data_IF_761776101488
#
_entry.id   IF_761776101488
#
_cell.length_a   1.000
_cell.length_b   1.000
_cell.length_c   1.000
_cell.angle_alpha   90.00
_cell.angle_beta   90.00
_cell.angle_gamma   90.00
#
_symmetry.space_group_name_H-M   'P 1'
#
loop_
_entity.id
_entity.type
_entity.pdbx_description
1 polymer ?
#
# COMPACT_ATOMS: atom_id res chain seq x y z
N UNK A 1 12.89 -21.17 -9.99
CA UNK A 1 11.20 -20.91 -9.72
C UNK A 1 11.39 -19.79 -8.30
N UNK A 2 10.54 -19.03 -8.54
CA UNK A 2 10.56 -17.48 -7.56
C UNK A 2 9.32 -17.19 -7.18
N UNK A 3 8.43 -17.12 -6.18
CA UNK A 3 6.99 -16.98 -5.56
C UNK A 3 7.03 -15.89 -4.98
N UNK A 4 6.45 -14.76 -5.45
CA UNK A 4 5.92 -13.69 -4.56
C UNK A 4 4.57 -13.25 -4.10
N UNK A 5 4.71 -12.87 -3.42
CA UNK A 5 3.33 -12.40 -2.99
C UNK A 5 2.95 -10.50 -2.52
N UNK A 6 2.53 -10.67 -3.53
CA UNK A 6 2.22 -8.80 -3.70
C UNK A 6 0.55 -8.52 -3.78
N UNK A 7 0.80 -7.22 -3.90
CA UNK A 7 -0.29 -5.70 -4.07
C UNK A 7 -1.06 -6.33 -5.77
N UNK A 8 -2.18 -6.17 -6.09
CA UNK A 8 -3.09 -6.08 -7.51
C UNK A 8 -2.05 -4.78 -7.83
N UNK A 9 -1.98 -5.11 -9.63
CA UNK A 9 -1.62 -4.27 -10.84
C UNK A 9 -0.39 -3.43 -10.26
N UNK A 10 0.91 -4.02 -9.27
CA UNK A 10 1.67 -3.03 -8.58
C UNK A 10 3.11 -3.36 -8.71
N UNK A 11 3.68 -4.76 -10.08
CA UNK A 11 4.69 -4.60 -10.78
C UNK A 11 4.89 -4.74 -12.12
N UNK A 12 5.02 -4.14 -13.00
CA UNK A 12 5.01 -4.31 -14.53
C UNK A 12 4.63 -5.52 -14.63
N UNK A 13 4.35 -6.32 -15.79
CA UNK A 13 4.61 -7.55 -16.21
C UNK A 13 5.77 -7.60 -17.00
N UNK A 14 6.08 -6.73 -18.13
CA UNK A 14 7.70 -6.32 -18.62
C UNK A 14 8.41 -6.49 -17.92
N UNK A 15 8.59 -5.80 -16.63
CA UNK A 15 9.79 -6.18 -15.08
C UNK A 15 10.10 -7.92 -15.05
N UNK A 16 8.96 -8.09 -15.09
CA UNK A 16 8.95 -9.54 -14.15
C UNK A 16 9.50 -10.60 -15.60
N UNK A 17 8.79 -10.34 -16.59
CA UNK A 17 9.47 -10.89 -18.23
C UNK A 17 11.21 -10.75 -18.32
N UNK A 18 11.55 -9.27 -17.98
CA UNK A 18 12.70 -9.13 -17.70
C UNK A 18 13.69 -9.90 -17.41
N UNK A 19 13.31 -9.75 -15.70
CA UNK A 19 13.92 -10.70 -14.80
C UNK A 19 13.57 -11.92 -15.08
N UNK A 20 13.30 -12.55 -16.05
CA UNK A 20 12.97 -14.63 -15.71
C UNK A 20 13.79 -14.44 -17.21
N UNK A 21 13.96 -13.46 -18.33
CA UNK A 21 14.62 -13.63 -19.71
C UNK A 21 16.04 -13.61 -19.01
N UNK A 22 16.67 -12.71 -18.51
CA UNK A 22 18.25 -12.56 -17.90
C UNK A 22 18.62 -13.36 -17.16
N UNK A 23 17.39 -13.55 -15.69
CA UNK A 23 18.05 -14.79 -14.79
C UNK A 23 17.53 -16.22 -15.40
N UNK A 24 16.34 -17.20 -16.20
CA UNK A 24 16.08 -18.33 -16.46
C UNK A 24 15.21 -18.49 -14.99
N UNK A 25 14.72 -17.53 -14.22
CA UNK A 25 13.99 -18.02 -13.10
C UNK A 25 12.81 -17.79 -13.35
N UNK A 26 11.66 -18.37 -13.67
CA UNK A 26 10.33 -18.11 -13.60
C UNK A 26 9.95 -17.75 -12.53
N UNK A 27 8.70 -16.73 -12.37
CA UNK A 27 8.00 -15.71 -11.38
C UNK A 27 6.81 -16.41 -11.52
N UNK A 28 6.31 -16.89 -9.84
CA UNK A 28 4.60 -16.78 -9.64
C UNK A 28 4.26 -15.70 -8.82
N UNK A 29 3.39 -14.64 -9.36
CA UNK A 29 2.86 -13.91 -8.26
C UNK A 29 1.16 -14.37 -8.04
N UNK A 30 1.20 -14.28 -6.46
CA UNK A 30 -0.16 -14.00 -5.98
C UNK A 30 -0.12 -12.84 -5.45
N UNK A 31 -1.44 -12.57 -5.22
CA UNK A 31 -1.68 -11.26 -4.89
C UNK A 31 -2.90 -10.84 -3.29
N UNK A 32 -2.62 -9.62 -2.68
CA UNK A 32 -3.20 -9.56 -1.36
C UNK A 32 -3.98 -7.88 -1.56
N UNK A 33 -4.92 -7.49 -0.82
CA UNK A 33 -5.49 -6.77 -1.01
C UNK A 33 -5.17 -5.60 -0.10
N UNK A 34 -4.95 -6.12 1.58
CA UNK A 34 -4.11 -5.17 2.54
C UNK A 34 -3.22 -5.89 2.97
N UNK A 35 -2.55 -5.50 4.06
CA UNK A 35 -1.26 -5.93 4.59
C UNK A 35 -1.69 -6.54 5.95
N UNK A 36 -3.15 -6.57 6.49
CA UNK A 36 -3.68 -7.49 7.69
C UNK A 36 -3.65 -8.72 6.68
N UNK A 37 -4.63 -8.68 5.64
CA UNK A 37 -5.39 -10.06 4.83
C UNK A 37 -3.43 -10.59 4.33
N UNK A 38 -2.47 -10.25 4.16
CA UNK A 38 -1.10 -10.88 3.77
C UNK A 38 -0.71 -11.32 4.90
N UNK A 39 -0.78 -10.56 6.04
CA UNK A 39 0.38 -10.95 7.52
C UNK A 39 -0.80 -12.10 8.09
N UNK A 40 -2.37 -12.33 7.90
CA UNK A 40 -3.30 -13.42 8.38
C UNK A 40 -2.82 -15.03 7.48
N UNK A 41 -2.63 -14.29 6.32
CA UNK A 41 -2.97 -15.15 5.39
C UNK A 41 -1.44 -16.13 5.93
N UNK A 42 -0.11 -15.33 6.18
CA UNK A 42 1.34 -15.89 6.26
C UNK A 42 0.99 -17.03 7.17
N UNK A 43 0.22 -16.37 8.62
CA UNK A 43 -0.05 -17.00 9.72
C UNK A 43 -0.54 -18.15 10.16
N UNK A 44 -1.67 -18.32 8.83
CA UNK A 44 -2.80 -19.17 8.82
C UNK A 44 -2.04 -20.12 8.10
N UNK A 45 -0.64 -20.48 7.19
CA UNK A 45 0.56 -21.38 7.17
C UNK A 45 0.73 -21.27 5.67
N UNK A 46 0.37 -20.26 4.66
CA UNK A 46 1.28 -19.89 3.97
C UNK A 46 3.10 -19.23 3.76
N UNK A 47 3.30 -18.72 5.07
CA UNK A 47 4.51 -19.15 5.49
C UNK A 47 5.38 -20.28 4.67
N UNK A 48 6.81 -20.15 3.86
CA UNK A 48 7.49 -21.30 3.19
C UNK A 48 6.98 -21.44 2.16
N UNK A 49 5.55 -20.94 1.75
CA UNK A 49 4.91 -21.00 0.46
C UNK A 49 5.37 -19.99 -0.28
N UNK A 50 5.69 -19.04 -0.06
CA UNK A 50 6.43 -17.35 -0.69
C UNK A 50 7.79 -17.36 -0.13
N UNK A 51 8.75 -16.67 -0.84
CA UNK A 51 9.80 -16.13 -1.05
C UNK A 51 10.04 -14.66 -0.70
N UNK A 52 9.15 -14.27 -1.34
CA UNK A 52 9.03 -12.72 -1.12
C UNK A 52 7.77 -11.95 -1.05
N UNK A 53 7.67 -11.33 -0.42
CA UNK A 53 6.10 -10.14 0.30
C UNK A 53 6.69 -8.34 0.06
N UNK A 54 5.44 -8.08 -0.53
CA UNK A 54 6.15 -6.64 -0.31
C UNK A 54 4.84 -5.84 0.54
N UNK A 55 5.56 -6.14 2.18
CA UNK A 55 4.41 -5.32 3.20
C UNK A 55 4.63 -3.80 3.32
N UNK A 56 3.50 -2.60 3.67
CA UNK A 56 3.95 -1.36 3.97
C UNK A 56 5.11 -1.36 5.57
N UNK A 57 5.81 -0.22 5.64
CA UNK A 57 6.83 0.29 6.46
C UNK A 57 6.48 -0.77 8.21
N UNK A 58 5.08 0.07 8.83
CA UNK A 58 4.40 -0.16 9.65
C UNK A 58 4.61 -2.41 9.92
N UNK A 59 4.59 -2.60 8.65
CA UNK A 59 4.14 -4.26 8.92
C UNK A 59 5.58 -4.86 8.52
N UNK A 60 6.45 -4.27 8.29
CA UNK A 60 7.75 -4.33 8.33
C UNK A 60 8.19 -4.61 9.45
N UNK A 61 7.81 -3.82 10.75
CA UNK A 61 8.68 -3.93 11.84
C UNK A 61 7.31 -5.05 12.72
N UNK A 62 6.34 -4.95 12.73
CA UNK A 62 5.46 -5.84 12.75
C UNK A 62 6.36 -7.35 12.08
N UNK A 63 6.28 -7.81 11.24
CA UNK A 63 6.76 -9.04 10.58
C UNK A 63 8.16 -9.28 11.12
N UNK A 64 9.06 -8.13 11.26
CA UNK A 64 10.24 -8.61 11.81
C UNK A 64 9.67 -9.00 13.30
N UNK A 65 9.37 -8.66 14.38
CA UNK A 65 9.53 -8.85 15.64
C UNK A 65 8.75 -9.89 16.13
N UNK A 66 7.96 -10.16 14.91
CA UNK A 66 7.36 -11.82 14.96
C UNK A 66 7.74 -12.94 14.24
N UNK A 67 9.65 -12.30 13.93
CA UNK A 67 10.38 -13.67 13.48
C UNK A 67 10.05 -13.89 12.23
N UNK A 68 9.18 -12.90 11.43
CA UNK A 68 8.38 -13.95 10.44
C UNK A 68 9.41 -13.55 8.92
N UNK A 69 10.41 -12.87 8.93
CA UNK A 69 11.43 -12.26 8.16
C UNK A 69 12.78 -13.01 8.03
N UNK A 70 13.50 -13.55 6.84
CA UNK A 70 14.95 -13.81 7.06
C UNK A 70 15.50 -12.51 6.69
N UNK A 71 16.87 -12.81 6.80
CA UNK A 71 17.90 -11.57 7.08
C UNK A 71 18.46 -11.55 5.68
N UNK A 72 19.24 -10.59 5.33
CA UNK A 72 20.12 -10.20 3.81
C UNK A 72 21.88 -9.92 4.48
N UNK A 73 22.47 -10.49 3.94
CA UNK A 73 24.00 -9.36 4.18
C UNK A 73 24.39 -8.51 3.04
N UNK A 74 24.91 -7.46 2.97
CA UNK A 74 25.71 -6.81 1.89
C UNK A 74 25.92 -7.14 0.82
N UNK A 75 26.81 -8.11 0.94
CA UNK A 75 27.62 -8.76 0.06
C UNK A 75 26.40 -9.67 -0.96
N UNK A 76 25.01 -10.21 -0.34
CA UNK A 76 24.53 -11.07 -1.17
C UNK A 76 23.51 -9.99 -1.97
N UNK A 77 23.77 -8.56 -1.43
CA UNK A 77 22.81 -7.50 -2.11
C UNK A 77 23.76 -6.46 -2.99
N UNK A 78 24.57 -6.84 -3.94
CA UNK A 78 25.62 -5.99 -4.22
C UNK A 78 24.71 -4.14 -4.91
N UNK A 79 23.84 -3.96 -5.53
CA UNK A 79 23.06 -3.26 -5.54
C UNK A 79 22.67 -2.30 -4.93
N UNK A 80 23.13 -2.45 -3.51
CA UNK A 80 22.40 -2.03 -1.91
C UNK A 80 22.73 -0.20 -1.90
N UNK A 81 23.78 -0.05 -2.78
CA UNK A 81 24.49 1.05 -3.02
C UNK A 81 24.01 1.89 -3.84
N UNK A 82 22.80 1.63 -4.52
CA UNK A 82 21.87 2.65 -5.42
C UNK A 82 21.25 3.10 -4.46
N UNK A 83 20.82 2.22 -3.29
CA UNK A 83 19.53 3.06 -2.39
C UNK A 83 19.80 4.43 -1.94
N UNK A 84 19.34 5.28 -2.01
CA UNK A 84 19.21 6.68 -1.85
C UNK A 84 18.85 7.17 -0.38
N UNK A 85 20.33 7.85 0.00
CA UNK A 85 20.75 7.83 1.30
C UNK A 85 19.96 8.06 2.34
N UNK A 86 18.89 8.92 1.87
CA UNK A 86 17.05 9.16 2.80
C UNK A 86 16.65 7.69 3.32
N UNK A 87 17.14 6.92 2.77
CA UNK A 87 16.35 5.57 2.70
C UNK A 87 16.76 4.16 3.07
N UNK A 88 18.14 4.43 3.19
CA UNK A 88 19.37 3.60 3.56
C UNK A 88 18.90 2.88 5.14
N UNK A 89 18.91 3.81 5.94
CA UNK A 89 18.77 3.88 7.31
C UNK A 89 17.04 3.75 7.43
N UNK A 90 15.61 2.99 7.98
CA UNK A 90 14.74 2.88 8.31
C UNK A 90 14.32 2.50 9.77
N UNK A 91 13.61 3.57 10.48
CA UNK A 91 13.32 3.34 11.80
C UNK A 91 12.55 1.64 12.04
N UNK A 92 11.93 1.61 11.16
CA UNK A 92 11.13 0.21 10.75
C UNK A 92 11.81 -0.78 10.48
N UNK A 93 13.09 -1.21 10.15
CA UNK A 93 14.33 -2.21 9.82
C UNK A 93 15.61 -1.37 10.34
N UNK A 94 15.83 -0.90 11.31
CA UNK A 94 17.25 -0.86 11.41
C UNK A 94 18.50 -1.65 10.60
N UNK A 95 19.61 -0.72 9.83
CA UNK A 95 20.54 -1.24 8.46
C UNK A 95 19.56 -1.68 7.77
N UNK A 96 18.24 -1.77 7.18
CA UNK A 96 17.89 -2.46 6.43
C UNK A 96 18.80 -4.15 6.34
N UNK A 97 18.15 -4.54 7.25
CA UNK A 97 18.65 -6.28 7.82
C UNK A 97 17.72 -7.22 6.56
N UNK A 98 15.98 -6.90 6.36
CA UNK A 98 15.30 -7.87 6.05
C UNK A 98 14.26 -7.60 4.73
N UNK A 99 14.70 -6.22 4.71
CA UNK A 99 14.04 -5.38 3.58
C UNK A 99 14.79 -4.33 2.84
N UNK A 100 14.28 -4.28 1.65
CA UNK A 100 14.44 -2.77 0.82
C UNK A 100 14.19 -2.37 -0.03
N UNK A 101 13.60 -0.84 0.16
CA UNK A 101 12.39 0.30 -0.39
C UNK A 101 12.36 -0.33 -1.67
N UNK A 102 10.79 -0.63 -2.05
CA UNK A 102 10.33 -0.53 -3.21
C UNK A 102 9.73 0.63 -3.63
N UNK A 103 8.32 0.56 -3.10
CA UNK A 103 7.82 2.08 -4.06
C UNK A 103 7.19 2.59 -2.84
N UNK A 104 6.84 4.40 -2.72
CA UNK A 104 6.32 4.92 -2.12
C UNK A 104 5.02 5.41 -2.62
N UNK A 105 4.26 6.05 -1.62
CA UNK A 105 3.03 6.68 -2.04
C UNK A 105 2.60 7.28 -1.58
N UNK A 106 1.17 8.06 -1.56
CA UNK A 106 0.01 8.52 -0.74
C UNK A 106 -0.91 7.75 -0.78
N UNK A 107 -1.96 8.40 0.53
CA UNK A 107 -3.40 7.88 0.41
C UNK A 107 -4.33 9.05 1.21
N UNK A 108 -5.53 9.58 0.28
CA UNK A 108 -6.21 10.70 0.44
C UNK A 108 -7.40 10.22 0.06
N UNK A 109 -8.12 10.87 -0.83
CA UNK A 109 -9.13 10.15 -2.10
C UNK A 109 -9.00 11.00 -2.93
N UNK A 110 -9.97 10.95 -4.10
CA UNK A 110 -10.05 11.01 -5.33
C UNK A 110 -11.87 11.22 -5.53
N UNK A 111 -12.04 12.50 -6.27
CA UNK A 111 -13.38 12.63 -7.13
C UNK A 111 -13.41 12.77 -8.22
N UNK A 112 -14.77 11.84 -8.91
CA UNK A 112 -14.97 12.25 -10.13
C UNK A 112 -14.77 13.49 -10.53
N UNK A 113 -15.06 14.56 -11.43
CA UNK A 113 -15.25 15.99 -11.22
C UNK A 113 -16.01 16.09 -12.40
N UNK A 114 -16.84 15.18 -12.82
CA UNK A 114 -18.07 15.00 -13.76
C UNK A 114 -19.24 14.82 -12.72
N UNK A 115 -19.09 14.37 -11.97
CA UNK A 115 -20.14 14.24 -10.63
C UNK A 115 -20.29 15.38 -9.83
N UNK A 116 -18.72 15.71 -9.21
CA UNK A 116 -18.44 15.95 -7.94
C UNK A 116 -17.72 17.43 -8.67
N UNK A 117 -18.51 19.00 -8.27
CA UNK A 117 -17.33 20.07 -8.55
C UNK A 117 -17.63 21.06 -7.41
N UNK A 118 -17.56 20.58 -6.20
CA UNK A 118 -17.09 21.61 -5.32
C UNK A 118 -15.98 21.30 -4.52
N UNK A 119 -15.68 21.73 -3.31
CA UNK A 119 -14.57 21.70 -2.64
C UNK A 119 -14.04 20.63 -2.28
N UNK A 120 -12.28 20.20 -2.20
CA UNK A 120 -11.78 18.82 -1.85
C UNK A 120 -11.13 18.93 -1.24
N UNK A 121 -10.83 20.36 -0.73
CA UNK A 121 -9.39 20.53 0.60
C UNK A 121 -9.73 19.89 1.67
N UNK A 122 -10.96 19.24 2.18
CA UNK A 122 -10.97 18.41 3.12
C UNK A 122 -10.77 17.03 3.22
N UNK A 123 -10.74 16.43 4.41
CA UNK A 123 -11.19 14.72 4.49
C UNK A 123 -12.74 14.78 4.67
N UNK A 124 -13.18 15.66 5.56
CA UNK A 124 -14.68 15.71 5.63
C UNK A 124 -15.28 15.09 4.18
N UNK A 125 -14.90 15.10 2.83
CA UNK A 125 -15.48 14.63 1.58
C UNK A 125 -16.00 12.86 1.93
N UNK A 126 -15.02 12.37 3.24
CA UNK A 126 -14.90 11.02 3.48
C UNK A 126 -15.88 10.92 4.72
N UNK A 127 -15.53 11.65 5.60
CA UNK A 127 -15.87 11.80 6.67
C UNK A 127 -17.06 12.24 7.04
N UNK A 128 -17.38 13.35 6.41
CA UNK A 128 -18.75 13.98 6.61
C UNK A 128 -19.41 14.51 5.34
N UNK A 129 -19.85 13.71 4.29
CA UNK A 129 -19.68 14.31 3.17
C UNK A 129 -21.02 15.31 2.95
N UNK A 130 -20.89 16.05 2.04
CA UNK A 130 -22.02 16.90 1.48
C UNK A 130 -23.27 15.67 1.29
N UNK A 131 -24.52 16.65 1.42
CA UNK A 131 -25.76 15.67 0.99
C UNK A 131 -25.70 14.95 -0.65
N UNK A 132 -24.91 15.65 -1.70
CA UNK A 132 -25.19 14.83 -3.03
C UNK A 132 -23.68 14.00 -3.04
N UNK A 133 -22.80 13.94 -2.28
CA UNK A 133 -22.19 12.04 -2.22
C UNK A 133 -22.19 11.79 -1.13
N UNK A 134 -23.36 11.36 -0.57
CA UNK A 134 -23.65 10.93 0.48
C UNK A 134 -24.40 9.64 -0.32
N UNK A 135 -24.06 8.09 -0.28
CA UNK A 135 -24.02 6.79 -0.84
C UNK A 135 -23.47 6.90 -1.85
N UNK A 136 -22.64 7.44 -2.51
CA UNK A 136 -21.65 7.68 -3.61
C UNK A 136 -20.02 7.58 -3.13
N UNK A 137 -19.61 7.59 -1.97
CA UNK A 137 -18.10 7.25 -1.75
C UNK A 137 -17.28 5.71 -1.76
N UNK A 138 -16.49 5.42 -2.33
CA UNK A 138 -16.00 4.07 -1.78
C UNK A 138 -15.42 4.14 -0.88
N UNK A 139 -14.81 3.04 -0.12
CA UNK A 139 -13.57 3.71 0.90
C UNK A 139 -12.78 2.52 0.45
N UNK A 140 -11.34 2.37 1.00
CA UNK A 140 -10.26 1.17 1.11
C UNK A 140 -10.70 0.20 2.07
N UNK A 141 -10.65 -0.89 1.64
CA UNK A 141 -10.83 -2.07 2.71
C UNK A 141 -9.29 -2.71 3.72
N UNK A 142 -8.57 -1.26 3.39
CA UNK A 142 -7.13 -1.54 4.15
C UNK A 142 -7.90 -0.35 5.40
N UNK A 143 -7.69 -1.31 6.24
CA UNK A 143 -8.41 -1.14 7.64
C UNK A 143 -6.99 -0.08 8.10
N UNK A 144 -5.94 0.06 8.24
CA UNK A 144 -4.77 1.10 8.63
C UNK A 144 -5.03 2.13 8.00
N UNK A 145 -4.88 2.17 6.54
CA UNK A 145 -5.09 3.51 6.11
C UNK A 145 -6.39 3.88 6.11
N UNK A 146 -7.98 3.30 6.54
CA UNK A 146 -8.90 4.61 7.02
C UNK A 146 -8.94 4.83 8.59
N UNK A 147 -8.13 3.97 9.57
CA UNK A 147 -8.22 4.44 10.57
C UNK A 147 -6.78 6.11 10.90
N UNK A 148 -5.45 5.57 9.85
CA UNK A 148 -4.81 6.09 9.80
C UNK A 148 -5.82 8.20 9.56
N UNK A 149 -6.69 8.00 8.47
CA UNK A 149 -7.01 9.39 7.56
C UNK A 149 -8.00 9.42 8.41
N UNK A 150 -8.89 8.93 9.21
CA UNK A 150 -9.57 9.36 10.38
C UNK A 150 -9.16 10.06 11.45
N UNK A 151 -7.93 9.13 12.11
CA UNK A 151 -7.30 9.67 12.96
C UNK A 151 -6.67 11.54 12.51
N UNK A 152 -6.28 11.57 11.21
CA UNK A 152 -6.01 12.64 10.66
C UNK A 152 -6.96 13.59 10.46
N UNK A 153 -8.31 13.29 10.28
CA UNK A 153 -9.06 14.19 9.96
C UNK A 153 -9.71 14.60 11.09
N UNK A 154 -9.79 14.06 12.81
CA UNK A 154 -10.22 14.86 13.97
C UNK A 154 -8.55 15.14 14.36
N UNK A 155 -7.77 15.18 13.97
CA UNK A 155 -6.59 16.06 14.76
C UNK A 155 -5.33 14.88 15.77
N UNK A 156 -5.91 13.34 15.86
CA UNK A 156 -5.34 12.96 16.88
C UNK A 156 -4.25 11.48 16.02
N UNK A 157 -3.55 12.11 17.29
CA UNK A 157 -1.84 11.43 16.65
C UNK A 157 -2.16 10.55 16.53
N UNK A 158 -1.26 9.75 15.26
CA UNK A 158 -1.32 8.27 14.69
C UNK A 158 -0.68 7.58 16.14
N UNK A 159 -1.19 6.20 16.23
CA UNK A 159 -0.79 5.23 17.13
C UNK A 159 -1.40 5.66 18.44
N UNK A 160 -2.33 6.77 18.70
CA UNK A 160 -2.74 6.79 20.14
C UNK A 160 -3.35 5.89 20.50
N UNK A 161 -3.57 5.74 22.22
CA UNK A 161 -3.71 4.90 22.95
C UNK A 161 -5.12 5.64 24.19
N UNK A 162 -5.00 6.74 23.66
CA UNK A 162 -6.07 7.18 24.89
C UNK A 162 -7.57 6.79 24.39
N UNK A 163 -7.87 6.26 25.19
CA UNK A 163 -9.51 5.90 25.26
C UNK A 163 -10.55 6.77 24.88
N UNK A 164 -9.96 7.98 25.09
CA UNK A 164 -11.45 8.83 24.76
C UNK A 164 -11.39 9.24 23.21
N UNK A 165 -10.11 9.37 22.70
CA UNK A 165 -9.53 9.67 21.44
C UNK A 165 -10.42 8.27 20.55
N UNK A 166 -9.80 6.92 20.84
CA UNK A 166 -10.44 6.00 20.03
C UNK A 166 -11.32 5.80 20.15
N UNK A 167 -12.49 6.49 21.01
CA UNK A 167 -13.79 6.48 21.10
C UNK A 167 -13.87 7.24 20.17
N UNK A 168 -13.86 8.56 20.15
CA UNK A 168 -13.97 9.57 19.01
C UNK A 168 -14.32 9.16 17.78
N UNK A 169 -12.66 8.34 17.40
CA UNK A 169 -12.33 8.07 16.25
C UNK A 169 -13.31 7.08 15.92
N UNK A 170 -13.58 5.85 16.52
CA UNK A 170 -14.79 5.08 16.89
C UNK A 170 -15.90 5.47 16.07
N UNK A 171 -16.50 6.31 17.15
CA UNK A 171 -17.93 7.21 16.90
C UNK A 171 -17.98 7.79 15.30
N UNK A 172 -17.10 8.40 15.00
CA UNK A 172 -17.49 9.18 13.91
C UNK A 172 -16.95 8.34 12.35
N UNK A 173 -16.05 7.23 12.77
CA UNK A 173 -16.78 6.12 11.70
C UNK A 173 -17.55 5.34 11.47
N UNK A 174 -18.50 5.12 12.73
CA UNK A 174 -19.45 4.84 12.58
C UNK A 174 -20.47 5.51 12.10
N UNK A 175 -20.60 6.68 12.56
CA UNK A 175 -21.37 7.67 11.00
C UNK A 175 -21.00 8.06 10.18
N UNK A 176 -19.36 7.83 9.82
CA UNK A 176 -19.40 8.06 8.35
C UNK A 176 -20.10 7.01 7.46
N UNK A 177 -19.65 5.52 8.13
CA UNK A 177 -20.00 4.24 7.37
C UNK A 177 -21.34 4.53 6.75
N UNK A 178 -22.50 5.29 7.41
CA UNK A 178 -23.92 5.44 7.00
C UNK A 178 -24.03 6.21 5.86
N UNK A 179 -22.74 6.88 4.96
CA UNK A 179 -22.88 7.66 4.43
C UNK A 179 -22.02 6.54 2.68
N UNK A 180 -21.27 5.77 2.88
CA UNK A 180 -20.40 5.16 2.32
C UNK A 180 -21.14 3.85 1.24
N UNK A 181 -20.60 3.75 -0.30
CA UNK A 181 -21.71 2.90 -0.74
C UNK A 181 -20.81 1.87 -1.05
N UNK A 182 -19.14 1.72 -1.24
CA UNK A 182 -18.57 0.12 -0.99
C UNK A 182 -17.49 0.59 -0.36
N UNK A 183 -17.05 -0.76 -0.12
CA UNK A 183 -15.20 -1.19 0.18
C UNK A 183 -14.36 -1.88 -0.64
N UNK A 184 -13.86 -1.20 -1.11
CA UNK A 184 -12.80 -1.89 -2.61
C UNK A 184 -11.60 -1.19 -2.47
N UNK A 185 -10.08 -1.50 -1.95
CA UNK A 185 -8.93 -1.24 -2.45
C UNK A 185 -8.94 -1.28 -4.05
N UNK A 186 -9.12 -2.75 -4.56
CA UNK A 186 -8.12 -2.94 -5.79
C UNK A 186 -9.40 -2.43 -6.93
N UNK A 187 -10.52 -2.43 -6.30
CA UNK A 187 -11.54 -1.53 -7.27
C UNK A 187 -11.65 -0.15 -7.07
N UNK A 188 -10.90 0.79 -5.98
CA UNK A 188 -11.16 1.95 -6.22
C UNK A 188 -11.09 2.90 -7.36
N UNK A 189 -10.35 2.55 -8.14
CA UNK A 189 -9.96 2.72 -9.77
C UNK A 189 -11.13 2.94 -10.34
N UNK A 190 -11.57 1.73 -10.33
CA UNK A 190 -12.60 1.09 -11.72
C UNK A 190 -14.03 1.71 -11.16
N UNK A 191 -14.77 1.66 -9.92
CA UNK A 191 -15.60 2.85 -9.12
C UNK A 191 -15.68 3.97 -9.53
N UNK A 192 -14.57 4.61 -9.38
CA UNK A 192 -14.36 6.20 -9.92
C UNK A 192 -14.11 6.37 -11.38
N UNK A 193 -13.83 5.44 -12.34
CA UNK A 193 -13.28 5.59 -13.48
C UNK A 193 -15.48 5.34 -14.05
N UNK A 194 -16.11 4.20 -13.56
CA UNK A 194 -17.12 3.77 -14.05
C UNK A 194 -18.13 5.02 -13.86
N UNK A 195 -17.69 5.89 -12.20
CA UNK A 195 -18.69 6.24 -12.21
C UNK A 195 -19.99 5.96 -11.34
N UNK A 196 -19.34 4.82 -11.03
CA UNK A 196 -20.15 4.46 -9.78
C UNK A 196 -20.45 4.88 -8.22
N UNK A 197 -18.82 5.58 -8.29
CA UNK A 197 -18.67 6.06 -6.97
C UNK A 197 -17.95 7.61 -7.43
N UNK A 198 -18.80 8.72 -6.99
CA UNK A 198 -18.57 9.79 -7.17
C UNK A 198 -17.40 10.34 -6.35
N UNK A 199 -16.73 9.93 -5.65
CA UNK A 199 -15.47 9.66 -4.57
C UNK A 199 -14.88 8.23 -4.11
N UNK A 200 -13.47 8.37 -3.70
CA UNK A 200 -13.41 7.37 -2.69
C UNK A 200 -11.90 7.53 -1.94
N UNK A 201 -11.72 7.24 -1.26
CA UNK A 201 -10.09 6.86 -0.74
C UNK A 201 -9.33 6.05 -1.98
N UNK A 202 -8.28 6.37 -1.99
CA UNK A 202 -7.33 5.95 -3.20
C UNK A 202 -6.30 6.22 -2.68
N UNK A 203 -5.18 5.13 -3.32
CA UNK A 203 -4.06 5.32 -3.86
C UNK A 203 -3.60 6.37 -4.88
N UNK A 204 -2.58 7.62 -4.62
CA UNK A 204 -2.08 8.31 -5.69
C UNK A 204 -2.34 7.58 -7.18
N UNK A 205 -1.15 6.27 -6.75
CA UNK A 205 -0.62 6.00 -8.29
C UNK A 205 -2.07 4.95 -9.08
N UNK A 206 -2.96 4.89 -8.15
CA UNK A 206 -4.88 4.34 -9.08
C UNK A 206 -5.42 5.69 -9.34
N UNK A 207 -5.48 7.16 -8.51
CA UNK A 207 -5.96 7.93 -9.09
C UNK A 207 -4.93 8.84 -10.58
N UNK A 208 -3.88 8.10 -10.71
CA UNK A 208 -3.00 8.99 -12.08
C UNK A 208 -3.53 7.57 -12.92
N UNK A 209 -3.38 6.37 -12.92
CA UNK A 209 -4.00 5.21 -14.01
C UNK A 209 -5.62 5.58 -14.28
N UNK A 210 -6.10 6.06 -13.22
CA UNK A 210 -7.54 6.73 -13.76
C UNK A 210 -7.46 7.44 -14.75
N UNK A 211 -6.69 8.97 -14.66
CA UNK A 211 -6.77 9.87 -15.13
C UNK A 211 -5.76 9.67 -17.06
N UNK A 212 -5.05 8.22 -16.82
CA UNK A 212 -4.59 8.04 -17.83
C UNK A 212 -5.40 7.41 -18.49
N UNK A 213 -5.96 6.78 -18.31
CA UNK A 213 -7.43 6.06 -18.45
C UNK A 213 -8.55 6.89 -19.68
N UNK A 214 -8.25 8.22 -19.37
CA UNK A 214 -9.12 9.18 -19.46
C UNK A 214 -10.76 9.62 -18.82
N UNK A 215 -10.14 9.18 -17.25
CA UNK A 215 -11.26 9.63 -16.37
C UNK A 215 -10.96 11.03 -15.85
N UNK A 216 -12.17 11.68 -15.56
CA UNK A 216 -11.80 12.87 -14.91
C UNK A 216 -11.63 13.29 -13.77
N UNK A 217 -10.94 12.61 -12.96
CA UNK A 217 -10.45 12.15 -11.44
C UNK A 217 -9.21 13.29 -11.17
N UNK A 218 -9.90 14.22 -9.83
CA UNK A 218 -8.80 14.59 -9.16
C UNK A 218 -8.52 14.11 -7.89
N UNK A 219 -7.45 13.88 -7.97
CA UNK A 219 -6.77 13.57 -6.18
C UNK A 219 -6.33 15.07 -5.11
N UNK A 220 -7.32 14.55 -4.04
CA UNK A 220 -6.59 15.34 -3.54
C UNK A 220 -5.81 16.10 -2.42
N UNK A 221 -5.34 16.85 -1.76
CA UNK A 221 -4.25 17.21 -0.96
C UNK A 221 -5.19 18.05 0.17
N UNK A 222 -6.06 17.02 1.35
CA UNK A 222 -6.48 17.57 2.33
C UNK A 222 -5.63 18.55 3.19
N UNK A 223 -6.39 19.97 3.30
CA UNK A 223 -5.77 20.68 4.51
C UNK A 223 -5.48 19.93 5.96
N UNK A 224 -6.16 18.69 6.63
CA UNK A 224 -5.48 18.31 7.77
C UNK A 224 -4.53 17.46 7.16
N UNK A 225 -4.11 16.76 6.39
CA UNK A 225 -3.23 15.88 6.08
C UNK A 225 -3.65 14.72 5.31
N UNK A 226 -2.68 13.69 4.84
CA UNK A 226 -2.66 12.68 4.58
C UNK A 226 -1.93 11.23 4.67
N UNK A 227 -2.18 10.21 4.23
CA UNK A 227 -0.53 9.30 5.28
C UNK A 227 0.14 9.50 3.69
N UNK A 228 1.02 9.25 4.12
CA UNK A 228 2.24 8.55 3.46
C UNK A 228 3.21 7.50 3.77
N UNK A 229 2.94 6.66 2.40
CA UNK A 229 3.70 5.04 3.23
C UNK A 229 4.68 4.79 2.23
N UNK A 230 5.68 3.97 2.57
CA UNK A 230 6.82 3.46 1.68
C UNK A 230 6.59 1.65 1.98
N UNK A 231 6.37 1.05 0.25
CA UNK A 231 6.65 -0.40 0.23
C UNK A 231 7.61 -0.93 0.23
N UNK A 232 8.15 -2.17 0.78
CA UNK A 232 9.26 -2.87 0.93
C UNK A 232 9.33 -4.10 0.58
N UNK A 233 10.65 -4.52 -0.30
CA UNK A 233 10.56 -5.91 -0.56
C UNK A 233 11.24 -6.34 0.42
N UNK A 234 10.43 -7.61 0.90
CA UNK A 234 11.08 -8.46 2.37
C UNK A 234 11.36 -9.91 2.36
N UNK A 235 12.69 -10.62 2.70
CA UNK A 235 12.77 -12.00 2.74
C UNK A 235 11.80 -12.61 3.29
N UNK A 236 10.90 -13.57 3.22
CA UNK A 236 10.31 -14.36 4.05
C UNK A 236 11.41 -15.25 4.83
N UNK A 237 10.84 -15.36 6.23
CA UNK A 237 11.44 -16.61 7.31
C UNK A 237 11.24 -17.95 6.11
N UNK A 238 11.85 -19.13 5.76
CA UNK A 238 11.31 -20.27 5.19
C UNK A 238 11.18 -20.05 3.88
N UNK A 239 11.68 -19.25 3.09
CA UNK A 239 11.26 -18.99 1.89
C UNK A 239 11.94 -20.32 0.96
N UNK A 240 11.68 -21.19 0.06
CA UNK A 240 11.93 -22.07 -0.70
C UNK A 240 13.05 -22.16 -1.28
N UNK A 241 13.01 -20.76 -2.08
CA UNK A 241 13.98 -20.64 -3.31
C UNK A 241 14.52 -19.31 -2.62
N UNK A 242 15.22 -19.02 -0.90
CA UNK A 242 16.10 -17.84 -1.26
C UNK A 242 16.86 -17.21 -1.84
N UNK A 243 17.99 -18.11 -2.39
CA UNK A 243 18.84 -17.57 -3.74
C UNK A 243 18.14 -17.01 -4.40
N UNK A 244 17.06 -17.21 -5.33
CA UNK A 244 16.02 -16.61 -6.35
C UNK A 244 15.60 -15.28 -5.52
N UNK A 245 15.25 -14.98 -4.64
CA UNK A 245 14.47 -14.23 -3.84
C UNK A 245 15.59 -12.99 -3.53
N UNK A 246 16.68 -13.34 -3.37
CA UNK A 246 17.63 -12.13 -3.37
C UNK A 246 18.59 -11.37 -4.74
N UNK A 247 18.39 -12.72 -5.74
CA UNK A 247 18.83 -11.84 -7.21
C UNK A 247 17.22 -11.14 -7.22
N UNK A 248 15.90 -11.20 -7.07
CA UNK A 248 14.77 -10.53 -7.48
C UNK A 248 15.66 -9.04 -6.86
N UNK A 249 15.49 -9.66 -5.58
CA UNK A 249 15.36 -7.94 -4.58
C UNK A 249 16.47 -7.71 -5.19
N UNK A 250 17.75 -7.79 -5.51
CA UNK A 250 18.90 -7.24 -5.76
C UNK A 250 18.56 -6.54 -7.60
N UNK A 251 17.78 -7.30 -8.15
CA UNK A 251 16.87 -6.98 -9.40
C UNK A 251 17.11 -5.60 -9.40
N UNK A 252 15.50 -6.02 -8.40
CA UNK A 252 14.95 -4.32 -8.17
C UNK A 252 15.52 -3.10 -7.65
N UNK A 253 16.88 -3.38 -7.07
CA UNK A 253 17.70 -2.35 -6.81
C UNK A 253 18.53 -1.92 -8.10
N UNK A 254 18.59 -2.30 -9.29
CA UNK A 254 18.90 -1.92 -10.49
C UNK A 254 18.41 -0.36 -10.76
N UNK A 255 19.08 1.11 -10.65
CA UNK A 255 18.37 2.08 -11.13
C UNK A 255 17.61 1.65 -12.99
N UNK A 256 17.66 0.72 -13.63
CA UNK A 256 17.32 0.73 -14.79
C UNK A 256 15.80 -0.17 -14.55
N UNK A 257 15.76 -0.69 -13.62
CA UNK A 257 14.36 -1.76 -12.96
C UNK A 257 14.02 -0.58 -12.43
N UNK A 258 14.08 0.43 -11.24
CA UNK A 258 13.35 1.10 -10.60
C UNK A 258 12.62 2.11 -10.86
N UNK A 259 12.42 2.10 -12.16
CA UNK A 259 11.61 3.56 -12.78
C UNK A 259 10.08 3.42 -13.13
#
# INVERSE_FOLDING_TARGET
QLKVYHWFEYIPQELVDKFEKETGIDVTIDTFDSNEAMLASLKAGKLGQYDVTVPGDYMVEIMRNEGLLDSYTREEMPNFGNIAPEWVDAPFDPGRKHSIPYQWGSTAFSVNRDVYKGDISSLAIIFNPPDELKGKINVLDSQGEVLALGSIYLGIPQCSTDKEQLKALNDMLINAKQHWASFGSDTAKDVLVSGDAAAGMIYNGFSAKARAEGANVEYAYPKEGFVVWMDNVVLLKDAPNRDNALKFMNFLLDPANAA
#
